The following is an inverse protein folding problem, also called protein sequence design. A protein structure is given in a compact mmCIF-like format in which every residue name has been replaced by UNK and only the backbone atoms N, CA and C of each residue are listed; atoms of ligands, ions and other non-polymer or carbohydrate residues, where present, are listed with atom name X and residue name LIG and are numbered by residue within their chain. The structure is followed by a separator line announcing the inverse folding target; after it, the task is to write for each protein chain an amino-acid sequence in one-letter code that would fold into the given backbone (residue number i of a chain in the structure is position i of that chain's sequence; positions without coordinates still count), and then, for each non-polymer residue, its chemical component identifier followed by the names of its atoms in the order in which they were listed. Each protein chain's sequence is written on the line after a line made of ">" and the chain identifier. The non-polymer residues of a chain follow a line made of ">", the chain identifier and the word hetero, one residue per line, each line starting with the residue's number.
data_IF_195535158634
#
_entry.id   IF_195535158634
#
_cell.length_a   1.000
_cell.length_b   1.000
_cell.length_c   1.000
_cell.angle_alpha   90.00
_cell.angle_beta   90.00
_cell.angle_gamma   90.00
#
_symmetry.space_group_name_H-M   'P 1'
#
loop_
_entity.id
_entity.type
_entity.pdbx_description
1 polymer ?
#
# COMPACT_ATOMS: atom_id res chain seq x y z
N UNK A 1 -8.23 -14.02 25.42
CA UNK A 1 -8.40 -12.56 24.92
C UNK A 1 -7.45 -12.64 23.68
N UNK A 2 -6.71 -12.24 24.06
CA UNK A 2 -5.53 -11.35 22.56
C UNK A 2 -5.67 -12.23 21.35
N UNK A 3 -4.89 -13.84 21.66
CA UNK A 3 -5.10 -14.79 19.85
C UNK A 3 -6.63 -15.17 19.99
N UNK A 4 -7.46 -15.06 20.62
CA UNK A 4 -9.26 -14.91 19.77
C UNK A 4 -9.17 -14.01 19.63
N UNK A 5 -9.07 -12.73 19.88
CA UNK A 5 -8.93 -11.32 19.04
C UNK A 5 -8.46 -10.95 17.97
N UNK A 6 -6.95 -11.85 17.88
CA UNK A 6 -6.25 -12.46 16.61
C UNK A 6 -6.58 -13.26 15.70
N UNK A 7 -6.83 -14.33 15.94
CA UNK A 7 -7.66 -15.24 15.51
C UNK A 7 -9.19 -14.95 14.54
N UNK A 8 -10.06 -13.81 15.12
CA UNK A 8 -11.01 -12.85 14.40
C UNK A 8 -10.72 -12.48 13.42
N UNK A 9 -9.17 -11.59 13.82
CA UNK A 9 -8.79 -10.51 12.87
C UNK A 9 -8.50 -11.06 11.41
N UNK A 10 -7.86 -12.28 11.74
CA UNK A 10 -7.16 -13.20 10.75
C UNK A 10 -8.18 -13.57 9.48
N UNK A 11 -9.14 -14.51 10.09
CA UNK A 11 -10.40 -14.91 9.87
C UNK A 11 -11.43 -13.68 8.57
N UNK A 12 -11.44 -12.66 9.24
CA UNK A 12 -12.10 -11.51 8.65
C UNK A 12 -11.09 -11.17 7.31
N UNK A 13 -9.85 -11.16 7.33
CA UNK A 13 -8.69 -10.56 6.63
C UNK A 13 -9.19 -11.57 5.10
N UNK A 14 -8.70 -12.84 6.08
CA UNK A 14 -8.34 -14.23 4.86
C UNK A 14 -9.62 -15.11 4.37
N UNK A 15 -10.73 -15.03 5.05
CA UNK A 15 -11.59 -15.77 4.96
C UNK A 15 -12.72 -14.39 4.13
N UNK A 16 -12.87 -13.70 5.14
CA UNK A 16 -13.75 -12.47 4.52
C UNK A 16 -13.46 -11.47 3.33
N UNK A 17 -12.24 -11.52 3.36
CA UNK A 17 -11.47 -10.29 2.39
C UNK A 17 -11.81 -8.92 2.92
N UNK A 18 -12.05 -8.89 4.63
CA UNK A 18 -11.86 -7.12 4.78
C UNK A 18 -10.50 -6.47 4.57
N UNK A 19 -10.45 -5.69 4.11
CA UNK A 19 -9.27 -4.28 4.06
C UNK A 19 -9.42 -3.73 5.31
N UNK A 20 -10.11 -3.95 5.98
CA UNK A 20 -9.79 -3.05 7.67
C UNK A 20 -11.42 -3.52 8.84
N UNK A 21 -10.60 -3.45 10.15
CA UNK A 21 -11.74 -3.76 11.04
C UNK A 21 -11.64 -2.63 12.12
N UNK A 22 -12.62 -2.63 12.63
CA UNK A 22 -12.73 -1.44 13.69
C UNK A 22 -13.39 -2.09 14.75
N UNK A 23 -12.96 -2.00 15.92
CA UNK A 23 -13.10 -2.55 17.45
C UNK A 23 -13.54 -1.34 18.33
N UNK A 24 -14.58 -1.81 19.08
CA UNK A 24 -14.76 -0.55 20.43
C UNK A 24 -14.75 -1.06 21.31
N UNK A 25 -14.54 -0.31 22.92
CA UNK A 25 -14.72 -1.00 24.02
C UNK A 25 -14.71 0.52 25.00
N UNK A 26 -15.50 0.31 26.31
CA UNK A 26 -15.95 1.46 26.68
C UNK A 26 -14.73 2.11 27.74
N UNK A 27 -14.75 3.06 27.72
CA UNK A 27 -13.75 4.17 28.33
C UNK A 27 -13.63 4.09 29.76
N UNK A 28 -14.41 2.92 30.78
CA UNK A 28 -14.64 2.67 31.54
C UNK A 28 -13.94 0.69 31.99
N UNK A 29 -13.60 0.74 30.48
CA UNK A 29 -12.64 -0.88 30.62
C UNK A 29 -11.80 -0.44 29.86
N UNK A 30 -10.39 -0.24 30.39
CA UNK A 30 -9.20 -0.10 29.61
C UNK A 30 -8.49 -1.59 29.52
N UNK A 31 -9.00 -2.46 30.37
CA UNK A 31 -8.37 -4.12 29.90
C UNK A 31 -8.86 -4.69 28.41
N UNK A 32 -10.03 -4.28 28.24
CA UNK A 32 -10.27 -4.44 26.81
C UNK A 32 -9.42 -4.07 25.54
N UNK A 33 -8.90 -2.34 25.90
CA UNK A 33 -8.37 -1.48 25.14
C UNK A 33 -6.75 -2.35 24.96
N UNK A 34 -6.50 -2.58 25.97
CA UNK A 34 -5.06 -3.12 26.09
C UNK A 34 -5.30 -4.42 25.64
N UNK A 35 -5.97 -5.58 25.37
CA UNK A 35 -6.10 -6.39 24.25
C UNK A 35 -6.28 -6.55 22.84
N UNK A 36 -6.79 -4.94 22.05
CA UNK A 36 -6.56 -4.52 21.36
C UNK A 36 -5.39 -4.19 20.85
N UNK A 37 -5.16 -3.36 21.76
CA UNK A 37 -3.76 -2.80 21.76
C UNK A 37 -2.50 -3.74 21.20
N UNK A 38 -2.47 -4.91 21.97
CA UNK A 38 -1.55 -6.62 21.66
C UNK A 38 -2.18 -6.87 20.05
N UNK A 39 -3.48 -6.91 20.19
CA UNK A 39 -4.04 -7.47 19.00
C UNK A 39 -3.68 -6.50 17.34
N UNK A 40 -2.39 -5.79 17.85
CA UNK A 40 -2.17 -5.07 16.67
C UNK A 40 -3.19 -3.75 16.15
N UNK A 41 -4.52 -3.78 16.85
CA UNK A 41 -5.42 -2.29 16.69
C UNK A 41 -4.83 -1.20 16.97
N UNK A 42 -5.08 0.08 16.59
CA UNK A 42 -4.59 1.40 16.52
C UNK A 42 -5.61 1.76 16.83
N UNK A 43 -5.73 3.06 18.05
CA UNK A 43 -6.60 3.82 18.67
C UNK A 43 -6.97 4.63 16.69
N UNK A 44 -8.26 5.24 17.44
CA UNK A 44 -8.82 6.18 16.15
C UNK A 44 -9.60 6.95 16.87
N UNK A 45 -10.38 7.15 17.78
CA UNK A 45 -11.22 7.90 18.08
C UNK A 45 -12.12 7.65 19.98
N UNK A 46 -12.33 8.79 20.47
CA UNK A 46 -13.36 8.69 21.26
C UNK A 46 -14.88 9.15 20.82
N UNK A 47 -15.86 8.22 21.45
CA UNK A 47 -17.10 8.84 20.98
C UNK A 47 -17.70 9.46 22.57
N UNK A 48 -18.15 9.99 22.60
CA UNK A 48 -18.60 10.74 24.03
C UNK A 48 -20.17 10.11 24.35
N UNK A 49 -19.92 9.52 25.27
CA UNK A 49 -21.49 9.02 26.01
C UNK A 49 -22.40 7.88 24.78
N UNK A 50 -21.15 7.23 23.56
CA UNK A 50 -21.61 6.81 22.99
C UNK A 50 -22.17 4.81 23.64
N UNK A 51 -21.77 4.26 24.37
CA UNK A 51 -21.84 2.88 24.88
C UNK A 51 -22.68 3.23 26.41
N UNK A 52 -23.97 2.39 26.40
CA UNK A 52 -24.40 2.14 27.12
C UNK A 52 -24.44 0.48 27.67
N UNK A 53 -24.28 0.36 29.05
CA UNK A 53 -24.25 -1.18 29.19
C UNK A 53 -24.72 -0.79 31.24
N UNK A 54 -24.83 -2.47 31.65
CA UNK A 54 -25.31 -2.03 33.41
C UNK A 54 -24.70 -1.35 34.17
N UNK A 55 -23.65 -0.90 33.66
CA UNK A 55 -22.89 0.08 34.89
C UNK A 55 -23.05 1.70 34.56
N UNK A 56 -23.85 2.25 33.15
CA UNK A 56 -24.42 3.12 32.63
C UNK A 56 -23.60 3.34 31.46
N UNK A 57 -23.86 5.38 31.44
CA UNK A 57 -23.53 5.80 29.91
C UNK A 57 -21.83 5.82 30.23
N UNK A 58 -21.14 5.79 29.09
CA UNK A 58 -19.55 5.98 28.98
C UNK A 58 -19.04 6.30 27.47
N UNK A 59 -18.10 6.88 27.27
CA UNK A 59 -17.57 7.01 26.51
C UNK A 59 -17.18 5.85 25.30
N UNK A 60 -17.28 5.85 24.17
CA UNK A 60 -16.90 4.92 23.63
C UNK A 60 -15.55 4.72 22.86
N UNK A 61 -14.53 4.25 22.99
CA UNK A 61 -12.86 3.88 22.54
C UNK A 61 -12.82 3.29 21.14
N UNK A 62 -12.83 3.68 19.82
CA UNK A 62 -12.56 2.84 18.60
C UNK A 62 -11.39 2.85 18.72
N UNK A 63 -11.05 1.49 18.34
CA UNK A 63 -9.52 1.05 17.45
C UNK A 63 -9.78 0.77 15.89
N UNK A 64 -8.94 0.25 15.21
CA UNK A 64 -9.08 -0.25 13.83
C UNK A 64 -7.33 -1.11 13.50
N UNK A 65 -7.58 -2.37 12.90
CA UNK A 65 -6.48 -2.76 12.35
C UNK A 65 -6.23 -3.00 10.72
N UNK A 66 -5.59 -2.83 10.39
CA UNK A 66 -5.55 -2.70 8.59
C UNK A 66 -4.91 -3.91 8.12
N UNK A 67 -5.28 -4.72 7.02
CA UNK A 67 -4.55 -5.78 6.52
C UNK A 67 -3.48 -4.77 5.77
N UNK A 68 -2.21 -5.64 5.92
CA UNK A 68 -0.86 -5.05 5.53
C UNK A 68 -0.20 -6.25 4.71
N UNK A 69 -0.59 -7.44 4.24
CA UNK A 69 -0.46 -8.70 3.63
C UNK A 69 -1.73 -9.18 3.33
N UNK A 70 -1.66 -9.75 2.04
CA UNK A 70 -2.87 -10.99 2.05
C UNK A 70 -2.17 -12.13 2.39
N UNK A 71 -2.99 -13.06 2.86
CA UNK A 71 -2.81 -14.64 2.47
C UNK A 71 -2.46 -14.46 0.98
N UNK A 72 -1.31 -15.93 0.64
CA UNK A 72 -0.90 -16.15 -0.48
C UNK A 72 -2.03 -17.00 -0.64
N UNK A 73 -2.37 -16.69 -2.28
CA UNK A 73 -3.11 -17.68 -3.20
C UNK A 73 -2.84 -17.83 -4.15
N UNK A 74 -2.32 -18.45 -4.84
CA UNK A 74 -1.32 -19.09 -5.85
C UNK A 74 -2.37 -18.63 -7.37
N UNK A 75 -3.12 -18.99 -7.14
CA UNK A 75 -4.51 -18.76 -7.87
C UNK A 75 -4.82 -17.58 -8.17
N UNK A 76 -4.97 -16.43 -7.13
CA UNK A 76 -4.94 -15.19 -7.75
C UNK A 76 -4.09 -14.40 -7.31
N UNK A 77 -2.69 -14.68 -7.27
CA UNK A 77 -1.87 -13.58 -7.41
C UNK A 77 -1.07 -13.51 -8.61
N UNK A 78 -1.49 -12.13 -9.11
CA UNK A 78 -1.84 -12.26 -11.13
C UNK A 78 -1.28 -10.27 -10.95
N UNK A 79 -1.07 -10.16 -12.15
CA UNK A 79 -1.04 -8.83 -12.40
C UNK A 79 -2.49 -8.30 -12.64
N UNK A 80 -3.45 -8.59 -13.33
CA UNK A 80 -5.04 -8.16 -13.38
C UNK A 80 -5.40 -7.70 -11.77
N UNK A 81 -5.24 -8.73 -10.96
CA UNK A 81 -5.46 -8.82 -9.50
C UNK A 81 -4.81 -7.51 -8.73
N UNK A 82 -3.41 -6.99 -9.35
CA UNK A 82 -2.73 -6.05 -8.64
C UNK A 82 -3.25 -4.65 -9.33
N UNK A 83 -3.67 -4.94 -10.35
CA UNK A 83 -4.69 -3.18 -10.57
C UNK A 83 -6.12 -3.24 -10.39
N UNK A 84 -6.37 -3.98 -10.80
CA UNK A 84 -8.14 -4.54 -9.22
C UNK A 84 -7.83 -4.00 -7.74
N UNK A 85 -6.47 -4.57 -7.15
CA UNK A 85 -6.50 -4.04 -5.86
C UNK A 85 -5.96 -2.73 -5.95
N UNK A 86 -5.17 -2.11 -6.77
CA UNK A 86 -4.77 -0.84 -6.48
C UNK A 86 -6.15 0.06 -6.65
N UNK A 87 -6.89 -0.14 -7.71
CA UNK A 87 -8.05 0.36 -7.91
C UNK A 87 -8.74 0.74 -6.67
N UNK A 88 -9.41 -0.80 -6.05
CA UNK A 88 -9.80 -0.68 -4.76
C UNK A 88 -9.10 0.49 -3.73
N UNK A 89 -7.57 0.34 -3.49
CA UNK A 89 -7.48 1.28 -2.38
C UNK A 89 -7.18 2.41 -3.15
N UNK A 90 -7.53 3.08 -4.44
CA UNK A 90 -7.88 4.47 -4.27
C UNK A 90 -9.38 4.52 -3.53
N UNK A 91 -10.26 3.99 -4.14
CA UNK A 91 -11.53 4.19 -3.31
C UNK A 91 -11.66 4.03 -1.73
N UNK A 92 -10.61 3.50 -1.69
CA UNK A 92 -10.25 3.89 0.08
C UNK A 92 -9.37 5.38 0.36
N UNK A 93 -10.06 5.99 0.70
CA UNK A 93 -9.49 7.60 1.44
C UNK A 93 -7.71 7.39 2.09
N UNK A 94 -7.04 6.68 1.27
CA UNK A 94 -5.55 6.48 1.52
C UNK A 94 -5.11 8.03 1.44
N UNK A 95 -4.91 8.77 2.86
CA UNK A 95 -4.39 9.84 2.94
C UNK A 95 -2.87 9.89 3.74
N UNK A 96 -2.02 11.19 3.29
CA UNK A 96 -0.65 11.53 4.41
C UNK A 96 -2.12 12.31 5.06
N UNK A 97 -1.34 13.60 6.42
CA UNK A 97 -1.47 14.57 6.34
C UNK A 97 -2.66 15.68 5.95
N UNK A 98 -3.62 15.88 6.48
CA UNK A 98 -4.67 16.57 5.20
C UNK A 98 -4.83 17.74 6.10
N UNK A 99 -5.50 19.02 6.04
CA UNK A 99 -5.79 20.08 6.97
C UNK A 99 -6.87 19.58 7.72
N UNK A 100 -6.81 19.27 9.33
CA UNK A 100 -7.68 18.84 9.94
C UNK A 100 -8.09 17.81 10.17
N UNK A 101 -7.27 16.71 9.59
CA UNK A 101 -7.76 15.36 9.48
C UNK A 101 -5.90 14.51 9.60
N UNK A 102 -6.07 13.69 10.44
CA UNK A 102 -5.09 12.69 10.92
C UNK A 102 -4.74 11.69 9.31
N UNK A 103 -3.31 11.45 9.39
CA UNK A 103 -3.63 10.59 8.28
C UNK A 103 -3.68 8.90 8.41
N UNK A 104 -4.30 8.03 7.45
CA UNK A 104 -4.63 6.98 7.85
C UNK A 104 -3.67 5.99 6.67
N UNK A 105 -2.45 6.29 6.42
CA UNK A 105 -1.27 5.79 5.79
C UNK A 105 -0.53 4.58 6.96
N UNK A 106 -1.41 4.30 8.08
CA UNK A 106 -0.61 3.01 8.86
C UNK A 106 -0.30 1.62 8.17
N UNK A 107 -1.47 0.99 7.34
CA UNK A 107 -0.99 -0.22 6.60
C UNK A 107 0.15 0.27 5.64
N UNK A 108 0.32 1.38 4.69
CA UNK A 108 0.92 1.31 4.30
C UNK A 108 2.34 1.88 4.09
N UNK A 109 2.77 2.01 5.55
CA UNK A 109 3.90 2.45 5.89
C UNK A 109 4.42 1.18 6.68
N UNK A 110 3.28 0.60 7.32
CA UNK A 110 3.61 -0.64 7.91
C UNK A 110 5.06 -1.66 7.73
N UNK A 111 5.48 -1.67 6.02
CA UNK A 111 6.25 -2.49 6.15
C UNK A 111 7.54 -1.92 6.74
N UNK A 112 7.83 -0.87 6.18
CA UNK A 112 9.21 0.28 6.68
C UNK A 112 9.05 0.65 8.08
N UNK A 113 8.46 0.48 8.63
CA UNK A 113 8.78 0.98 10.51
C UNK A 113 9.87 1.02 11.12
N UNK A 114 11.11 0.40 10.40
CA UNK A 114 12.32 0.43 10.97
C UNK A 114 13.02 1.85 10.62
N UNK A 115 12.68 2.33 9.46
CA UNK A 115 13.37 3.60 9.18
C UNK A 115 12.04 4.77 8.69
N UNK A 116 10.61 4.30 8.45
CA UNK A 116 10.06 5.21 8.31
C UNK A 116 8.23 4.73 9.08
N UNK A 117 8.14 6.46 9.25
CA UNK A 117 6.99 6.56 9.82
C UNK A 117 6.01 7.16 9.13
N UNK A 118 5.25 7.72 9.75
CA UNK A 118 3.50 8.13 8.93
C UNK A 118 4.35 9.44 9.00
N UNK A 119 4.76 10.06 9.75
CA UNK A 119 5.21 11.34 9.38
C UNK A 119 6.35 11.86 8.50
N UNK A 120 7.22 10.98 8.54
CA UNK A 120 8.71 11.04 7.60
C UNK A 120 7.80 10.54 5.91
N UNK A 121 6.63 9.62 5.95
CA UNK A 121 6.60 9.34 4.42
C UNK A 121 5.18 10.42 4.20
N UNK A 122 4.99 11.18 4.67
CA UNK A 122 4.22 12.19 4.26
C UNK A 122 4.59 13.03 3.06
N UNK A 123 3.42 13.08 2.03
CA UNK A 123 3.65 13.77 0.84
C UNK A 123 4.74 13.15 0.25
N UNK A 124 5.46 11.50 0.60
CA UNK A 124 6.27 10.49 -0.27
C UNK A 124 5.68 9.85 -0.26
N UNK A 125 5.10 9.46 -0.27
CA UNK A 125 4.42 7.33 -0.21
C UNK A 125 4.24 7.24 -1.40
N UNK A 126 4.41 7.42 -2.19
CA UNK A 126 3.98 6.80 -4.01
C UNK A 126 4.56 5.25 -4.26
N UNK A 127 5.60 5.41 -3.91
CA UNK A 127 6.41 4.01 -4.10
C UNK A 127 6.02 2.87 -3.09
N UNK A 128 5.83 3.23 -1.61
CA UNK A 128 5.10 2.27 -0.46
C UNK A 128 3.59 2.03 -0.88
N UNK A 129 2.55 2.89 -1.25
CA UNK A 129 1.29 2.76 -1.63
C UNK A 129 1.64 1.31 -3.00
N UNK A 130 2.67 1.26 -4.20
CA UNK A 130 2.51 0.64 -4.85
C UNK A 130 3.39 -1.52 -4.65
N UNK A 131 4.00 -1.08 -3.59
CA UNK A 131 4.19 -1.59 -2.73
C UNK A 131 3.23 -2.91 -1.75
N UNK A 132 2.92 -1.59 -1.62
CA UNK A 132 1.44 -2.50 -0.26
C UNK A 132 0.78 -2.87 -1.51
N UNK A 133 -0.27 -2.40 -2.55
CA UNK A 133 -0.98 -2.99 -3.58
C UNK A 133 -0.02 -4.45 -3.91
N UNK A 134 1.37 -4.91 -3.63
CA UNK A 134 1.90 -5.57 -4.07
C UNK A 134 1.73 -6.77 -3.33
N UNK A 135 2.00 -6.25 -2.13
CA UNK A 135 1.31 -7.38 -0.60
C UNK A 135 -0.42 -7.62 -0.74
N UNK A 136 -0.91 -6.95 -1.11
CA UNK A 136 -2.12 -7.54 -1.05
C UNK A 136 -2.56 -8.34 -1.81
N UNK A 137 -1.68 -7.98 -3.30
CA UNK A 137 -2.22 -8.72 -4.20
C UNK A 137 -1.57 -10.50 -4.05
N UNK A 138 -0.85 -10.74 -3.14
CA UNK A 138 0.04 -11.82 -2.85
C UNK A 138 1.35 -12.28 -3.46
N UNK A 139 2.13 -11.05 -3.98
CA UNK A 139 3.41 -11.12 -4.17
C UNK A 139 4.08 -11.07 -3.41
N UNK A 140 4.95 -12.39 -2.80
CA UNK A 140 6.25 -12.15 -1.92
C UNK A 140 7.46 -11.28 -2.38
N UNK A 141 7.44 -10.14 -2.02
CA UNK A 141 8.79 -9.35 -2.15
C UNK A 141 8.85 -9.14 -1.09
N UNK A 142 10.52 -8.71 -0.48
CA UNK A 142 10.95 -8.04 0.67
C UNK A 142 10.97 -6.35 0.44
N UNK A 143 10.41 -5.71 1.85
CA UNK A 143 10.34 -4.31 1.77
C UNK A 143 11.70 -3.87 1.13
N UNK A 144 12.88 -4.86 0.93
CA UNK A 144 14.26 -4.24 1.24
C UNK A 144 14.80 -5.12 0.36
N UNK A 145 15.08 -5.45 -0.84
CA UNK A 145 15.32 -6.41 -1.64
C UNK A 145 17.38 -6.53 -1.50
N UNK A 146 17.62 -7.38 -1.37
CA UNK A 146 19.36 -7.37 -1.71
C UNK A 146 20.16 -6.20 -2.84
N UNK A 147 19.32 -6.20 -4.18
CA UNK A 147 19.47 -5.48 -5.21
C UNK A 147 19.76 -4.20 -4.56
N UNK A 148 18.59 -3.76 -3.59
CA UNK A 148 18.84 -2.25 -3.39
C UNK A 148 19.67 -2.20 -1.96
N UNK A 149 20.41 -2.67 -1.61
CA UNK A 149 21.38 -2.33 -0.68
C UNK A 149 22.23 -0.79 -0.64
N UNK A 150 22.44 -0.46 -1.73
CA UNK A 150 22.64 0.98 -1.55
C UNK A 150 21.82 2.15 -2.40
N UNK A 151 20.35 1.61 -2.63
CA UNK A 151 19.30 2.62 -3.20
C UNK A 151 18.46 3.04 -2.02
N UNK A 152 17.96 1.90 -0.86
CA UNK A 152 16.80 1.75 -0.23
C UNK A 152 16.05 0.97 0.12
N UNK A 153 14.94 1.37 0.16
CA UNK A 153 13.98 0.21 0.29
C UNK A 153 13.06 0.41 -0.67
N UNK A 154 11.97 -0.78 -0.67
CA UNK A 154 10.64 -0.05 -2.09
C UNK A 154 9.55 0.84 -1.62
N UNK A 155 9.71 1.60 -0.70
CA UNK A 155 9.61 2.94 -0.36
C UNK A 155 9.90 3.98 -1.02
N UNK A 156 11.01 4.20 -1.93
CA UNK A 156 11.51 4.57 -3.12
C UNK A 156 11.49 4.27 -4.31
N UNK A 157 11.36 5.33 -5.24
CA UNK A 157 11.08 4.73 -6.70
C UNK A 157 12.10 4.30 -7.22
N UNK A 158 13.53 5.12 -7.07
CA UNK A 158 14.76 4.53 -7.51
C UNK A 158 15.17 3.45 -7.29
N UNK A 159 15.12 2.84 -6.23
CA UNK A 159 15.00 1.22 -5.35
C UNK A 159 13.93 0.41 -6.12
N UNK A 160 12.85 1.17 -6.90
CA UNK A 160 12.36 -0.38 -7.92
C UNK A 160 12.83 -0.60 -9.07
N UNK A 161 13.50 0.49 -9.84
CA UNK A 161 13.76 0.76 -10.87
C UNK A 161 15.32 -0.08 -10.73
N UNK A 162 16.17 -0.27 -9.73
CA UNK A 162 17.23 -0.78 -9.52
C UNK A 162 16.77 -2.97 -9.64
N UNK A 163 15.65 -2.84 -8.11
CA UNK A 163 15.29 -4.07 -8.31
C UNK A 163 14.48 -4.89 -9.41
N UNK A 164 13.91 -4.30 -10.38
CA UNK A 164 13.68 -4.46 -11.55
C UNK A 164 14.59 -4.36 -12.62
N UNK A 165 16.01 -3.82 -13.01
CA UNK A 165 17.14 -3.94 -13.89
C UNK A 165 18.07 -5.33 -13.57
N UNK A 166 17.86 -5.57 -11.77
CA UNK A 166 19.07 -6.67 -11.43
C UNK A 166 18.46 -7.72 -11.30
N UNK A 167 17.32 -8.08 -11.03
CA UNK A 167 16.58 -9.01 -10.65
C UNK A 167 15.97 -10.01 -12.29
N UNK A 168 16.95 -10.73 -12.35
CA UNK A 168 16.48 -11.29 -13.72
C UNK A 168 14.96 -12.08 -13.35
N UNK A 169 13.85 -12.28 -12.61
CA UNK A 169 12.83 -12.79 -12.67
C UNK A 169 11.61 -11.75 -13.12
N UNK A 170 11.85 -10.10 -12.44
CA UNK A 170 11.50 -8.95 -13.19
C UNK A 170 11.89 -8.53 -15.01
N UNK A 171 10.66 -8.11 -15.12
CA UNK A 171 10.93 -7.65 -16.22
C UNK A 171 11.03 -6.06 -16.63
N UNK A 172 11.96 -5.26 -16.66
CA UNK A 172 11.95 -3.39 -16.83
C UNK A 172 12.22 -3.42 -18.50
N UNK A 173 11.75 -2.60 -18.87
CA UNK A 173 11.37 -1.51 -20.06
C UNK A 173 11.66 -0.28 -19.68
N UNK A 174 12.78 0.63 -20.27
CA UNK A 174 12.88 1.64 -20.69
C UNK A 174 11.64 2.11 -21.81
N UNK A 175 11.29 3.55 -21.39
CA UNK A 175 10.54 4.35 -22.43
C UNK A 175 11.03 4.33 -24.05
N UNK A 176 12.51 4.13 -24.01
CA UNK A 176 13.25 3.34 -25.65
C UNK A 176 12.90 1.91 -25.79
N UNK A 177 12.44 1.09 -24.89
CA UNK A 177 11.94 0.31 -25.87
C UNK A 177 10.66 -0.26 -26.89
N UNK A 178 10.59 0.24 -27.70
CA UNK A 178 9.29 0.35 -28.60
C UNK A 178 9.03 -0.66 -28.64
N UNK A 179 9.99 -2.44 -28.66
CA UNK A 179 9.40 -3.67 -28.96
C UNK A 179 8.57 -4.19 -27.68
N UNK A 180 8.43 -3.21 -26.35
CA UNK A 180 7.28 -3.38 -25.16
C UNK A 180 6.67 -2.92 -25.44
N UNK A 181 5.14 -3.89 -25.21
CA UNK A 181 3.65 -3.23 -24.64
C UNK A 181 3.20 -3.15 -23.43
N UNK A 182 3.27 -2.03 -23.22
CA UNK A 182 2.51 -1.94 -21.17
C UNK A 182 1.44 -2.49 -21.72
N UNK A 183 0.89 -3.41 -20.09
CA UNK A 183 -0.25 -3.90 -19.91
C UNK A 183 -0.81 -3.72 -18.64
N UNK A 184 -2.12 -4.15 -18.40
CA UNK A 184 -2.83 -4.12 -16.68
C UNK A 184 -2.11 -4.33 -16.00
N UNK A 185 -1.57 -3.81 -14.76
CA UNK A 185 -0.91 -4.41 -13.55
C UNK A 185 0.46 -4.04 -13.73
N UNK A 186 0.93 -3.75 -14.70
CA UNK A 186 1.91 -3.50 -15.21
C UNK A 186 2.21 -1.94 -13.76
N UNK A 187 3.89 -1.63 -13.98
CA UNK A 187 4.04 -0.27 -12.72
C UNK A 187 4.86 0.55 -13.55
N UNK A 188 4.77 1.49 -13.98
CA UNK A 188 5.03 2.89 -14.57
C UNK A 188 5.39 3.81 -13.45
N UNK A 189 6.91 3.95 -13.74
CA UNK A 189 8.23 5.10 -13.34
C UNK A 189 7.98 6.13 -14.19
N UNK A 190 7.85 7.25 -13.34
CA UNK A 190 7.99 8.42 -14.18
C UNK A 190 8.86 9.86 -13.55
N UNK A 191 9.37 10.41 -14.42
CA UNK A 191 10.53 11.60 -14.38
C UNK A 191 9.92 13.02 -14.45
N UNK A 192 9.95 13.44 -13.66
CA UNK A 192 9.53 15.40 -13.76
C UNK A 192 7.88 15.77 -13.65
N UNK A 193 7.55 15.04 -12.94
CA UNK A 193 5.71 15.48 -12.68
C UNK A 193 5.50 15.85 -11.75
N UNK A 194 6.28 15.81 -10.54
CA UNK A 194 5.54 15.93 -9.49
C UNK A 194 6.85 17.54 -8.31
N UNK A 195 7.88 16.82 -8.58
CA UNK A 195 9.02 17.42 -7.84
C UNK A 195 9.92 17.87 -8.76
N UNK A 196 9.64 17.48 -9.97
CA UNK A 196 10.87 17.96 -11.08
C UNK A 196 12.05 17.32 -10.98
N UNK A 197 12.38 16.03 -11.01
CA UNK A 197 13.61 15.08 -10.81
C UNK A 197 13.40 14.19 -11.43
N UNK A 198 14.27 13.37 -12.17
CA UNK A 198 14.34 11.55 -11.81
C UNK A 198 14.02 10.71 -11.10
N UNK A 199 13.31 10.21 -11.23
CA UNK A 199 12.17 8.52 -9.88
C UNK A 199 10.93 9.77 -9.30
N UNK A 200 11.05 10.43 -9.77
CA UNK A 200 9.99 11.47 -9.31
C UNK A 200 8.51 10.51 -9.14
N UNK A 201 8.09 10.00 -10.07
CA UNK A 201 6.93 9.14 -8.89
C UNK A 201 6.83 7.68 -9.59
N UNK A 202 6.01 7.01 -9.54
CA UNK A 202 5.54 5.39 -10.05
C UNK A 202 3.70 5.19 -9.52
N UNK A 203 3.18 4.37 -10.19
CA UNK A 203 1.78 3.72 -10.34
C UNK A 203 1.63 2.64 -10.60
N UNK A 204 0.41 1.78 -10.89
CA UNK A 204 0.20 1.09 -11.49
C UNK A 204 -0.76 0.83 -12.24
N UNK A 205 -0.18 0.05 -13.82
CA UNK A 205 -1.71 0.63 -14.53
C UNK A 205 -2.58 -0.25 -14.63
N UNK A 206 -3.94 0.74 -15.02
CA UNK A 206 -5.26 0.30 -15.03
C UNK A 206 -5.66 -0.10 -16.17
N UNK A 207 -5.61 0.67 -17.13
CA UNK A 207 -5.78 0.84 -18.32
C UNK A 207 -4.75 1.38 -19.08
N UNK A 208 -4.36 0.86 -20.78
CA UNK A 208 -3.36 1.55 -21.60
C UNK A 208 -4.29 1.81 -22.88
N UNK A 209 -3.96 3.32 -22.95
CA UNK A 209 -4.74 3.97 -24.34
C UNK A 209 -3.28 4.12 -25.24
N UNK A 210 -3.65 4.60 -26.51
CA UNK A 210 -2.73 4.72 -27.51
C UNK A 210 -1.93 6.15 -27.26
N UNK A 211 -2.28 7.12 -26.55
CA UNK A 211 -1.94 8.04 -25.94
C UNK A 211 -1.72 8.59 -24.53
N UNK A 212 -2.61 7.97 -23.66
CA UNK A 212 -2.28 7.82 -22.53
C UNK A 212 -2.42 6.24 -21.44
N UNK A 213 -1.85 6.56 -20.38
CA UNK A 213 -2.12 5.68 -19.45
C UNK A 213 -3.06 5.86 -18.52
N UNK A 214 -4.27 4.88 -18.15
CA UNK A 214 -4.80 4.91 -17.04
C UNK A 214 -4.29 4.09 -15.39
N UNK A 215 -4.13 5.31 -14.19
CA UNK A 215 -2.94 4.67 -13.49
C UNK A 215 -3.52 4.79 -12.12
N UNK A 216 -3.09 4.15 -10.93
CA UNK A 216 -3.46 3.96 -9.57
C UNK A 216 -2.25 4.39 -9.25
N UNK A 217 -2.16 5.51 -7.93
CA UNK A 217 -1.39 6.15 -7.32
C UNK A 217 -1.57 7.09 -6.19
N UNK A 218 -0.38 6.39 -5.46
CA UNK A 218 -0.62 6.89 -4.36
C UNK A 218 0.20 8.51 -4.20
N UNK A 219 -0.06 9.40 -3.07
CA UNK A 219 0.18 10.61 -3.16
C UNK A 219 0.56 11.66 -4.30
N UNK A 220 -0.62 10.89 -4.75
CA UNK A 220 -0.89 11.42 -6.58
C UNK A 220 -1.70 13.25 -6.41
N UNK A 221 -1.63 14.22 -7.75
CA UNK A 221 -2.31 15.34 -8.31
C UNK A 221 -1.72 16.70 -6.96
N UNK A 222 -0.84 16.08 -6.35
CA UNK A 222 -0.38 16.80 -5.63
C UNK A 222 -1.36 16.98 -3.79
N UNK A 223 -2.52 16.06 -4.00
CA UNK A 223 -3.58 16.16 -2.96
C UNK A 223 -2.66 15.36 -1.64
N UNK A 224 -1.93 14.69 -1.52
CA UNK A 224 -1.49 13.80 -0.68
C UNK A 224 -2.46 12.59 -0.24
N UNK A 225 -3.30 12.14 -1.34
CA UNK A 225 -4.03 11.06 -1.55
C UNK A 225 -3.96 10.19 -2.60
N UNK A 226 -3.82 8.81 -2.33
CA UNK A 226 -4.33 7.91 -3.30
C UNK A 226 -4.99 8.32 -4.35
N UNK A 227 -5.27 8.27 -6.13
CA UNK A 227 -6.54 8.46 -6.60
C UNK A 227 -6.28 7.54 -8.30
N UNK A 228 -6.79 7.43 -8.86
CA UNK A 228 -6.60 6.93 -10.34
C UNK A 228 -6.43 8.70 -10.90
N UNK A 229 -5.20 8.47 -11.79
CA UNK A 229 -4.66 9.38 -12.30
C UNK A 229 -4.48 9.16 -14.14
N UNK A 230 -4.71 10.38 -14.96
CA UNK A 230 -4.74 10.03 -16.43
C UNK A 230 -3.32 10.60 -16.70
N UNK A 231 -2.25 9.91 -17.44
CA UNK A 231 -1.03 9.98 -17.57
C UNK A 231 -0.78 10.13 -19.42
N UNK A 232 -0.46 11.24 -19.99
CA UNK A 232 0.12 11.14 -21.03
C UNK A 232 1.41 10.19 -21.13
N UNK A 233 1.67 9.14 -22.85
CA UNK A 233 2.14 8.42 -23.05
C UNK A 233 3.57 9.55 -23.34
N UNK A 234 4.11 10.29 -22.74
CA UNK A 234 5.06 11.04 -23.18
C UNK A 234 6.43 11.25 -22.43
N UNK A 235 7.36 11.53 -22.62
CA UNK A 235 9.30 11.88 -22.31
C UNK A 235 8.89 11.77 -20.77
N UNK A 236 8.02 12.09 -19.96
CA UNK A 236 7.84 11.85 -18.32
C UNK A 236 7.70 10.37 -18.00
N UNK A 237 7.87 9.43 -18.83
CA UNK A 237 7.60 8.06 -18.39
C UNK A 237 9.21 7.55 -18.68
N UNK A 238 9.56 7.19 -17.26
CA UNK A 238 10.75 6.43 -17.31
C UNK A 238 11.17 5.27 -17.80
N UNK A 239 10.11 4.35 -17.17
CA UNK A 239 10.36 2.91 -17.85
C UNK A 239 8.83 2.48 -17.09
N UNK A 240 9.00 1.01 -17.64
CA UNK A 240 7.95 -0.05 -17.01
C UNK A 240 8.79 -0.77 -16.24
N UNK A 241 7.85 -1.71 -15.49
CA UNK A 241 8.16 -2.60 -14.79
C UNK A 241 7.36 -3.68 -14.61
N UNK A 242 7.51 -4.89 -15.08
CA UNK A 242 6.52 -5.79 -15.08
C UNK A 242 6.97 -7.48 -14.07
N UNK A 243 6.00 -7.46 -13.24
CA UNK A 243 6.23 -8.39 -12.50
C UNK A 243 5.62 -9.01 -12.65
N UNK A 244 5.69 -10.92 -12.74
CA UNK A 244 5.67 -12.02 -13.27
C UNK A 244 3.93 -12.35 -12.36
N UNK A 245 3.08 -13.01 -13.16
CA UNK A 245 2.27 -13.69 -11.68
C UNK A 245 3.17 -14.60 -10.97
N UNK A 246 2.19 -14.90 -9.96
CA UNK A 246 2.68 -15.57 -8.77
C UNK A 246 4.39 -15.37 -8.28
N UNK A 247 4.51 -14.08 -8.45
CA UNK A 247 6.27 -13.94 -8.14
C UNK A 247 6.01 -14.16 -6.37
N UNK A 248 7.13 -14.85 -6.42
CA UNK A 248 8.34 -15.01 -5.35
C UNK A 248 9.85 -14.80 -5.13
N UNK A 249 9.82 -13.31 -4.25
CA UNK A 249 11.90 -13.47 -4.19
C UNK A 249 12.17 -14.65 -3.54
N UNK A 250 13.14 -15.17 -4.43
CA UNK A 250 13.85 -15.82 -3.74
C UNK A 250 15.60 -15.28 -3.99
N UNK A 251 16.05 -14.94 -3.23
CA UNK A 251 17.53 -14.87 -3.02
C UNK A 251 18.06 -15.92 -3.44
N UNK A 252 18.28 -15.70 -4.75
CA UNK A 252 19.59 -16.71 -5.67
C UNK A 252 20.58 -17.07 -4.67
N UNK A 253 21.23 -17.96 -4.41
CA UNK A 253 22.18 -19.01 -3.46
C UNK A 253 23.55 -18.66 -3.77
#
# INVERSE_FOLDING_TARGET
>A
MTEAVRAVIDFFFDDVGMQQIYASHSSDNPASGKVMQKAGMKYQTVHEKNMKDNHGVSDEVVYAVYRTVARRNEALCTRARLANIALEQTKIPLHGYLNGQDTNLHPVVAPFRRKWNVESADKGWCAAFVYYCCLLTGFEIPYRPRECDNTGSLAGCGSWEVFAQTNPKLEYHPRSDTSFTPDIGDIVLFDYVFSGKEHDHIGIILSVEPDRLITAEGNAGNTNTAMVMERPRDEHIRAYIRIPDRYMYSSST
#
